data_IF_431271236430
#
_entry.id   IF_431271236430
#
_cell.length_a   1.000
_cell.length_b   1.000
_cell.length_c   1.000
_cell.angle_alpha   90.00
_cell.angle_beta   90.00
_cell.angle_gamma   90.00
#
_symmetry.space_group_name_H-M   'P 1'
#
loop_
_entity.id
_entity.type
_entity.pdbx_description
1 polymer ?
#
# COMPACT_ATOMS: atom_id res chain seq x y z
N UNK A 1 -45.13 16.66 -2.21
CA UNK A 1 -45.86 15.24 -3.21
C UNK A 1 -46.60 14.30 -2.23
N UNK A 2 -46.89 14.16 -1.20
CA UNK A 2 -48.13 13.54 -0.35
C UNK A 2 -49.45 14.60 -0.63
N UNK A 3 -49.24 16.26 -0.71
CA UNK A 3 -50.46 17.00 -1.05
C UNK A 3 -50.76 16.67 -1.73
N UNK A 4 -49.66 16.40 -3.20
CA UNK A 4 -50.71 16.42 -4.63
C UNK A 4 -51.28 15.40 -4.67
N UNK A 5 -50.73 14.16 -4.18
CA UNK A 5 -51.62 12.66 -3.91
C UNK A 5 -53.19 12.43 -3.15
N UNK A 6 -52.96 13.58 -1.91
CA UNK A 6 -54.17 13.88 -1.55
C UNK A 6 -55.16 14.69 -2.55
N UNK A 7 -54.49 15.69 -3.60
CA UNK A 7 -55.83 16.62 -4.20
C UNK A 7 -55.82 15.80 -5.51
N UNK A 8 -54.72 14.90 -6.26
CA UNK A 8 -55.15 13.72 -6.70
C UNK A 8 -56.78 12.92 -6.49
N UNK A 9 -56.36 12.31 -5.12
CA UNK A 9 -57.37 11.45 -4.52
C UNK A 9 -58.85 12.62 -5.05
N UNK A 10 -58.45 13.29 -4.00
CA UNK A 10 -60.23 14.38 -3.94
C UNK A 10 -60.46 14.96 -4.91
N UNK A 11 -59.55 14.74 -5.80
CA UNK A 11 -60.75 15.28 -6.90
C UNK A 11 -60.88 14.08 -8.31
N UNK A 12 -60.82 12.53 -7.53
CA UNK A 12 -60.94 11.44 -8.26
C UNK A 12 -62.31 11.37 -7.28
N UNK A 13 -62.71 11.53 -5.94
CA UNK A 13 -63.73 11.23 -5.41
C UNK A 13 -64.54 12.37 -5.65
N UNK A 14 -64.32 13.51 -5.72
CA UNK A 14 -65.30 15.23 -6.27
C UNK A 14 -65.57 14.05 -7.60
N UNK A 15 -65.16 13.68 -8.65
CA UNK A 15 -65.48 13.11 -9.88
C UNK A 15 -66.16 12.11 -9.85
N UNK A 16 -66.37 11.51 -8.89
CA UNK A 16 -66.97 10.00 -8.88
C UNK A 16 -68.38 10.06 -7.77
N UNK A 17 -68.32 11.31 -6.84
CA UNK A 17 -69.94 12.10 -6.72
C UNK A 17 -70.50 12.44 -7.41
N UNK A 18 -69.79 13.00 -8.87
CA UNK A 18 -70.40 13.93 -9.80
C UNK A 18 -70.84 12.93 -10.55
N UNK A 19 -70.10 11.69 -10.95
CA UNK A 19 -70.09 10.71 -12.40
C UNK A 19 -71.53 9.78 -11.44
N UNK A 20 -71.20 9.33 -10.29
CA UNK A 20 -72.35 8.09 -10.11
C UNK A 20 -73.61 8.96 -9.35
N UNK A 21 -73.65 10.63 -8.92
CA UNK A 21 -74.60 10.89 -8.22
C UNK A 21 -75.05 10.38 -6.82
N UNK A 22 -74.30 9.95 -5.98
CA UNK A 22 -74.15 8.71 -4.76
C UNK A 22 -74.36 10.60 -3.97
N UNK A 23 -75.93 10.22 -2.86
CA UNK A 23 -75.76 11.32 -1.90
C UNK A 23 -74.77 11.52 -0.90
N UNK A 24 -74.28 12.74 -0.64
CA UNK A 24 -73.03 12.47 0.34
C UNK A 24 -73.72 12.21 1.62
N UNK A 25 -73.69 11.20 2.23
CA UNK A 25 -73.84 10.62 3.74
C UNK A 25 -72.94 10.69 4.21
N UNK A 26 -72.63 10.71 5.81
CA UNK A 26 -71.70 10.93 6.67
C UNK A 26 -70.73 9.80 7.10
N UNK A 27 -71.38 8.76 6.71
CA UNK A 27 -70.91 7.49 6.72
C UNK A 27 -70.56 6.78 5.19
N UNK A 28 -70.42 7.18 4.04
CA UNK A 28 -69.91 7.46 2.86
C UNK A 28 -68.47 8.14 2.94
N UNK A 29 -68.43 9.15 3.51
CA UNK A 29 -67.59 10.06 3.43
C UNK A 29 -66.53 10.02 4.35
N UNK A 30 -67.08 9.11 5.27
CA UNK A 30 -66.07 8.39 6.41
C UNK A 30 -65.48 7.20 6.25
N UNK A 31 -66.11 6.80 4.99
CA UNK A 31 -65.30 5.70 4.37
C UNK A 31 -64.63 5.38 3.25
N UNK A 32 -64.86 6.73 2.82
CA UNK A 32 -63.89 7.12 1.49
C UNK A 32 -62.57 7.98 2.33
N UNK A 33 -62.54 8.80 3.01
CA UNK A 33 -61.63 8.93 3.84
C UNK A 33 -60.89 7.81 4.32
N UNK A 34 -61.40 6.83 4.82
CA UNK A 34 -60.51 5.56 5.20
C UNK A 34 -59.49 4.61 4.24
N UNK A 35 -60.52 4.88 3.12
CA UNK A 35 -59.96 4.00 2.14
C UNK A 35 -59.01 4.55 1.58
N UNK A 36 -58.98 6.66 1.17
CA UNK A 36 -57.98 6.95 1.27
C UNK A 36 -56.91 7.26 1.52
N UNK A 37 -56.97 7.08 2.87
CA UNK A 37 -55.27 6.95 4.00
C UNK A 37 -55.17 5.66 3.75
N UNK A 38 -55.68 4.25 3.38
CA UNK A 38 -55.27 2.61 3.28
C UNK A 38 -54.54 3.06 1.50
N UNK A 39 -54.87 3.36 1.03
CA UNK A 39 -54.98 3.82 -0.57
C UNK A 39 -53.85 4.28 -0.63
N UNK A 40 -53.52 5.59 -0.05
CA UNK A 40 -52.22 7.09 -0.16
C UNK A 40 -51.17 6.22 0.65
N UNK A 41 -51.39 5.49 1.88
CA UNK A 41 -50.22 4.67 2.53
C UNK A 41 -49.65 3.49 2.35
N UNK A 42 -50.59 3.06 1.19
CA UNK A 42 -50.32 1.98 0.80
C UNK A 42 -49.11 2.05 -0.66
N UNK A 43 -49.34 3.27 -1.49
CA UNK A 43 -48.57 4.01 -2.39
C UNK A 43 -47.34 4.20 -1.84
N UNK A 44 -47.48 5.59 -0.53
CA UNK A 44 -46.32 5.71 0.11
C UNK A 44 -45.50 4.93 0.85
N UNK A 45 -45.80 3.83 1.11
CA UNK A 45 -44.54 2.39 1.58
C UNK A 45 -44.25 1.72 0.27
N UNK A 46 -45.19 1.57 -1.20
CA UNK A 46 -44.42 0.98 -2.30
C UNK A 46 -43.51 2.03 -2.51
N UNK A 47 -44.16 2.86 -2.65
CA UNK A 47 -42.81 4.19 -3.36
C UNK A 47 -41.77 4.14 -2.76
N UNK A 48 -41.56 4.54 -0.78
CA UNK A 48 -40.67 4.28 -0.66
C UNK A 48 -39.39 3.40 -0.70
N UNK A 49 -39.98 2.17 -0.55
CA UNK A 49 -39.21 1.04 -0.96
C UNK A 49 -38.91 1.26 -1.78
N UNK A 50 -39.40 1.37 -2.96
CA UNK A 50 -38.98 0.70 -4.40
C UNK A 50 -38.21 2.13 -5.35
N UNK A 51 -38.21 2.94 -4.69
CA UNK A 51 -37.67 4.28 -5.40
C UNK A 51 -37.65 5.32 -4.35
N UNK A 52 -36.39 4.97 -3.39
CA UNK A 52 -36.21 5.89 -2.10
C UNK A 52 -35.48 6.98 -2.99
N UNK A 53 -36.31 8.51 -2.34
CA UNK A 53 -35.74 9.37 -2.81
C UNK A 53 -34.79 10.64 -1.34
N UNK A 54 -33.64 10.90 -1.41
CA UNK A 54 -33.01 11.47 -0.73
C UNK A 54 -32.50 12.99 -0.87
N UNK A 55 -32.38 14.41 -0.09
CA UNK A 55 -31.69 15.45 -0.53
C UNK A 55 -30.47 15.49 0.42
N UNK A 56 -30.00 15.05 1.28
CA UNK A 56 -28.92 14.42 2.10
C UNK A 56 -27.93 13.40 1.06
N UNK A 57 -27.15 14.53 0.18
CA UNK A 57 -26.31 13.94 -0.64
C UNK A 57 -25.34 14.56 -0.68
N UNK A 58 -24.24 14.11 -0.65
CA UNK A 58 -22.77 14.57 -0.60
C UNK A 58 -21.41 14.17 -1.53
N UNK A 59 -20.64 14.60 -2.43
CA UNK A 59 -19.52 14.11 -3.05
C UNK A 59 -18.44 13.81 -2.27
N UNK A 60 -18.38 13.12 -2.30
CA UNK A 60 -16.96 11.96 -1.69
C UNK A 60 -15.55 11.68 -2.49
N UNK A 61 -14.21 12.32 -1.85
CA UNK A 61 -13.38 12.12 -2.88
C UNK A 61 -12.63 11.40 -1.57
N UNK A 62 -11.35 10.58 -2.26
CA UNK A 62 -10.84 10.45 -1.54
C UNK A 62 -9.45 11.65 -0.83
N UNK A 63 -9.41 11.56 0.04
CA UNK A 63 -8.45 12.81 0.88
C UNK A 63 -6.77 11.97 1.85
N UNK A 64 -6.00 12.32 1.60
CA UNK A 64 -4.69 11.76 2.30
C UNK A 64 -4.04 13.21 2.34
N UNK A 65 -3.25 12.98 3.83
CA UNK A 65 -2.47 14.05 4.32
C UNK A 65 -1.00 13.78 3.54
N UNK A 66 -0.37 14.96 3.10
CA UNK A 66 0.76 14.76 2.53
C UNK A 66 2.22 15.15 3.83
N UNK A 67 2.33 13.77 4.05
CA UNK A 67 3.52 13.93 5.11
C UNK A 67 5.00 13.15 4.63
N UNK A 68 5.87 14.25 5.13
CA UNK A 68 7.09 14.03 4.51
C UNK A 68 7.71 12.22 5.11
N UNK A 69 8.43 11.94 4.24
CA UNK A 69 9.25 10.35 5.04
C UNK A 69 10.24 10.74 5.38
N UNK A 70 11.34 12.08 4.89
CA UNK A 70 12.55 12.89 5.50
C UNK A 70 11.97 13.66 6.43
N UNK A 71 13.58 14.40 7.37
CA UNK A 71 13.27 15.50 7.84
C UNK A 71 14.30 16.30 7.24
N UNK A 72 13.31 17.92 7.03
CA UNK A 72 14.52 18.51 6.54
C UNK A 72 13.64 19.59 6.16
N UNK A 73 14.30 20.70 5.66
CA UNK A 73 13.97 22.20 5.64
C UNK A 73 13.43 22.35 4.17
N UNK A 74 11.97 22.63 3.73
CA UNK A 74 11.88 22.93 2.20
C UNK A 74 12.33 23.84 1.63
N UNK A 75 12.85 23.13 0.93
CA UNK A 75 13.59 24.43 -0.56
C UNK A 75 13.22 25.01 -1.87
N UNK A 76 11.91 24.13 -1.80
CA UNK A 76 11.70 24.84 -3.01
C UNK A 76 9.72 24.11 -3.18
N UNK A 77 8.61 25.11 -3.60
CA UNK A 77 7.26 24.21 -3.39
C UNK A 77 7.03 24.49 -4.99
N UNK A 78 6.94 23.78 -5.87
CA UNK A 78 6.46 23.64 -6.95
C UNK A 78 4.85 23.16 -7.79
N UNK A 79 4.29 23.18 -6.78
CA UNK A 79 2.42 22.74 -6.96
C UNK A 79 2.13 24.39 -5.95
N UNK A 80 0.99 24.91 -6.76
CA UNK A 80 0.56 26.04 -5.68
C UNK A 80 -1.06 25.46 -5.52
N UNK A 81 -1.58 25.89 -4.34
CA UNK A 81 -2.83 25.56 -3.79
C UNK A 81 -3.93 25.17 -4.50
N UNK A 82 -4.42 24.49 -4.71
CA UNK A 82 -6.26 24.41 -5.20
C UNK A 82 -5.66 24.21 -6.87
N UNK A 83 -4.27 23.48 -7.31
CA UNK A 83 -4.23 23.69 -8.74
C UNK A 83 -3.87 22.48 -9.15
N UNK A 84 -4.50 21.83 -10.10
CA UNK A 84 -4.88 20.00 -10.64
C UNK A 84 -3.20 20.21 -10.57
N UNK A 85 -2.72 18.71 -10.56
CA UNK A 85 -1.61 17.86 -10.48
C UNK A 85 -1.61 16.57 -11.21
N UNK A 86 -0.88 15.96 -11.67
CA UNK A 86 -1.06 14.52 -12.42
C UNK A 86 -0.41 13.53 -11.54
N UNK A 87 -0.54 13.07 -11.12
CA UNK A 87 0.17 11.36 -10.73
C UNK A 87 1.90 11.76 -10.83
N UNK A 88 2.58 11.66 -10.04
CA UNK A 88 4.06 11.67 -9.96
C UNK A 88 4.53 13.45 -10.49
N UNK A 89 3.84 14.50 -10.47
CA UNK A 89 3.94 15.42 -10.87
C UNK A 89 4.92 15.93 -9.06
N UNK A 90 5.46 16.81 -8.96
CA UNK A 90 6.78 17.30 -8.13
C UNK A 90 6.00 18.45 -7.24
N UNK A 91 5.53 18.04 -5.84
CA UNK A 91 4.82 19.42 -5.84
C UNK A 91 5.64 20.22 -4.58
N UNK A 92 7.11 19.59 -3.87
CA UNK A 92 7.73 19.88 -3.08
C UNK A 92 8.95 19.72 -3.26
N UNK A 93 9.88 20.31 -2.34
CA UNK A 93 11.47 19.50 -2.40
C UNK A 93 11.87 20.19 -0.97
N UNK A 94 12.91 19.01 -0.04
CA UNK A 94 13.29 19.26 0.91
C UNK A 94 14.90 19.69 0.66
N UNK A 95 15.36 19.97 1.06
CA UNK A 95 17.05 19.99 1.00
C UNK A 95 17.42 18.54 0.63
N UNK A 96 17.85 18.17 -0.17
CA UNK A 96 19.14 17.27 -0.49
C UNK A 96 20.27 16.63 -0.14
N UNK A 97 21.01 18.02 0.28
CA UNK A 97 21.93 18.29 0.27
C UNK A 97 22.62 17.80 1.77
N UNK A 98 21.80 16.99 2.87
CA UNK A 98 22.98 16.55 3.88
C UNK A 98 22.22 14.92 3.76
N UNK A 99 21.27 14.01 2.70
CA UNK A 99 21.47 13.00 2.31
C UNK A 99 22.05 13.16 0.99
N UNK A 100 22.65 13.53 0.38
CA UNK A 100 23.25 13.38 -0.42
C UNK A 100 25.06 13.31 -0.13
N UNK A 101 25.31 14.42 1.09
CA UNK A 101 26.28 13.39 1.97
C UNK A 101 26.18 12.17 2.49
N UNK A 102 25.49 11.88 2.63
CA UNK A 102 25.13 10.73 3.46
C UNK A 102 25.40 9.19 2.46
N UNK A 103 24.84 9.47 1.08
CA UNK A 103 25.50 8.65 0.25
C UNK A 103 26.30 8.58 -0.15
N UNK A 104 26.98 9.69 -0.68
CA UNK A 104 29.05 10.13 -0.89
C UNK A 104 29.54 9.08 0.14
N UNK A 105 29.01 9.47 1.56
CA UNK A 105 29.79 8.19 2.54
C UNK A 105 29.65 7.45 2.48
N UNK A 106 28.48 6.83 2.00
CA UNK A 106 28.27 5.40 1.68
C UNK A 106 28.74 4.68 0.87
N UNK A 107 29.02 4.85 -0.44
CA UNK A 107 29.80 4.95 -1.53
C UNK A 107 31.00 5.25 -1.29
N UNK A 108 31.47 5.91 -0.55
CA UNK A 108 33.03 5.88 -0.65
C UNK A 108 33.51 4.78 0.30
N UNK A 109 32.67 4.25 1.11
CA UNK A 109 32.60 2.89 2.64
C UNK A 109 32.21 1.48 1.51
N UNK A 110 31.72 1.60 0.46
CA UNK A 110 31.35 0.30 -0.25
C UNK A 110 32.87 0.28 -0.87
N UNK A 111 33.37 1.21 -1.54
CA UNK A 111 34.31 1.18 -2.48
C UNK A 111 35.54 0.95 -1.55
N UNK A 112 35.96 1.55 -0.46
CA UNK A 112 36.86 0.17 0.76
C UNK A 112 36.19 -0.99 1.03
N UNK A 113 35.16 -1.05 1.24
CA UNK A 113 34.97 -2.43 1.13
C UNK A 113 35.27 -3.38 0.08
N UNK A 114 35.40 -2.78 -1.30
CA UNK A 114 35.46 -3.55 -2.13
C UNK A 114 36.56 -3.99 -2.61
N UNK A 115 37.95 -2.72 -1.93
CA UNK A 115 39.17 -2.73 -2.16
C UNK A 115 39.42 -3.97 -1.25
N UNK A 116 38.90 -4.10 0.02
CA UNK A 116 39.32 -4.95 1.17
C UNK A 116 39.34 -6.40 0.39
N UNK A 117 37.57 -6.53 -0.18
CA UNK A 117 37.85 -8.22 -0.95
C UNK A 117 38.87 -8.30 -1.87
N UNK A 118 39.39 -7.45 -2.57
CA UNK A 118 40.40 -7.72 -3.50
C UNK A 118 41.40 -7.55 -3.25
N UNK A 119 42.18 -7.17 -2.12
CA UNK A 119 42.83 -7.48 -0.95
C UNK A 119 43.36 -8.92 -0.24
N UNK A 120 41.84 -9.30 0.16
CA UNK A 120 41.76 -10.87 0.34
C UNK A 120 41.95 -12.07 -0.26
N UNK A 121 41.31 -11.38 -1.60
CA UNK A 121 41.51 -12.44 -2.95
C UNK A 121 43.00 -12.78 -3.86
N UNK A 122 43.97 -11.44 -3.63
CA UNK A 122 45.10 -11.15 -3.72
C UNK A 122 45.77 -12.03 -2.84
N UNK A 123 45.38 -11.97 -1.25
CA UNK A 123 46.16 -13.00 -0.53
C UNK A 123 45.98 -14.37 -0.41
N UNK A 124 44.67 -14.62 -0.91
CA UNK A 124 44.10 -16.06 -1.15
C UNK A 124 45.12 -16.93 -2.16
N UNK A 125 45.39 -15.66 -3.46
CA UNK A 125 45.81 -16.35 -4.65
C UNK A 125 47.78 -16.68 -3.93
N UNK A 126 48.26 -15.94 -3.55
CA UNK A 126 49.41 -16.04 -2.80
C UNK A 126 49.72 -17.56 -2.09
N UNK A 127 48.94 -17.24 -1.07
CA UNK A 127 48.52 -19.07 -0.60
C UNK A 127 48.17 -19.56 -1.17
N UNK A 128 47.32 -19.99 -2.16
CA UNK A 128 47.21 -21.05 -2.97
C UNK A 128 48.73 -21.56 -4.00
N UNK A 129 49.33 -20.62 -4.30
CA UNK A 129 50.59 -20.44 -4.97
C UNK A 129 51.62 -21.69 -4.29
N UNK A 130 51.72 -21.36 -2.84
CA UNK A 130 52.31 -22.05 -1.68
C UNK A 130 52.09 -23.51 -1.71
N UNK A 131 50.59 -23.95 -2.19
CA UNK A 131 50.72 -25.36 -1.97
C UNK A 131 51.50 -26.56 -2.84
N UNK A 132 51.33 -25.85 -4.20
CA UNK A 132 52.44 -26.71 -5.50
C UNK A 132 53.68 -26.28 -5.11
N UNK A 133 54.35 -25.63 -4.43
CA UNK A 133 55.66 -25.71 -4.10
C UNK A 133 55.86 -26.69 -3.08
N UNK A 134 54.96 -26.49 -1.92
CA UNK A 134 55.49 -27.55 -1.05
C UNK A 134 55.12 -29.36 -1.13
N UNK A 135 53.93 -29.24 -2.18
CA UNK A 135 53.75 -30.57 -2.65
C UNK A 135 54.98 -31.30 -3.78
N UNK A 136 55.91 -30.09 -4.46
CA UNK A 136 57.21 -30.10 -5.05
C UNK A 136 58.23 -30.72 -4.18
N UNK A 137 57.76 -30.49 -2.97
CA UNK A 137 59.13 -30.58 -2.33
C UNK A 137 58.89 -31.86 -1.43
N UNK A 138 57.83 -32.42 -0.73
CA UNK A 138 56.97 -33.50 -0.66
C UNK A 138 57.19 -34.58 -1.70
N UNK A 139 57.11 -34.22 -2.79
CA UNK A 139 57.90 -35.38 -4.04
C UNK A 139 58.80 -35.79 -4.23
N UNK A 140 59.69 -34.50 -3.85
CA UNK A 140 61.30 -34.60 -3.59
C UNK A 140 61.51 -35.44 -2.68
N UNK A 141 61.42 -35.26 -1.53
CA UNK A 141 61.40 -35.85 0.07
C UNK A 141 61.01 -37.96 -0.35
N UNK A 142 59.72 -37.93 -0.90
CA UNK A 142 59.26 -39.21 -0.85
C UNK A 142 59.85 -40.04 -1.72
N UNK A 143 60.90 -39.46 -3.41
CA UNK A 143 61.58 -39.85 -4.17
C UNK A 143 63.10 -40.13 -3.51
N UNK A 144 63.37 -39.27 -2.29
CA UNK A 144 64.53 -39.58 -1.51
C UNK A 144 64.76 -40.95 -0.54
N UNK A 145 63.36 -41.11 0.25
CA UNK A 145 62.77 -41.87 1.33
C UNK A 145 63.24 -43.57 0.37
N UNK A 146 62.00 -43.29 -0.78
CA UNK A 146 62.32 -44.68 -1.62
C UNK A 146 63.37 -44.76 -2.16
N UNK A 147 64.25 -43.75 -2.38
CA UNK A 147 66.04 -44.80 -2.64
C UNK A 147 66.70 -45.35 -1.07
N UNK A 148 66.32 -44.49 -0.20
CA UNK A 148 67.16 -45.04 0.95
C UNK A 148 66.48 -46.08 0.79
N UNK A 149 65.08 -46.72 1.11
CA UNK A 149 64.48 -47.52 1.83
C UNK A 149 65.14 -48.87 0.99
N UNK A 150 65.56 -48.16 -0.36
CA UNK A 150 66.10 -49.53 -1.60
C UNK A 150 67.46 -50.09 -0.93
N UNK A 151 68.05 -48.99 -0.86
CA UNK A 151 69.64 -48.65 -0.60
C UNK A 151 70.05 -49.61 0.53
N UNK A 152 68.75 -49.63 1.75
CA UNK A 152 68.86 -50.33 2.90
C UNK A 152 67.97 -51.48 3.30
N UNK A 153 67.32 -52.03 1.63
CA UNK A 153 66.89 -53.60 1.56
C UNK A 153 67.86 -54.05 0.65
N UNK A 154 68.93 -53.32 -0.27
CA UNK A 154 69.97 -54.20 -0.70
C UNK A 154 71.10 -54.53 0.90
N UNK A 155 71.26 -53.73 1.06
CA UNK A 155 72.61 -53.80 1.91
C UNK A 155 71.81 -55.01 3.05
N UNK A 156 70.85 -55.16 3.63
CA UNK A 156 70.04 -56.27 4.58
C UNK A 156 70.21 -57.53 3.68
N UNK A 157 69.62 -57.54 2.34
CA UNK A 157 70.00 -59.03 1.36
C UNK A 157 71.13 -59.23 1.23
N UNK A 158 72.10 -58.39 1.08
CA UNK A 158 73.67 -58.96 1.33
C UNK A 158 74.16 -59.20 2.68
N UNK A 159 73.73 -58.66 3.22
CA UNK A 159 74.21 -59.13 4.83
C UNK A 159 73.70 -60.64 5.32
N UNK A 160 72.22 -61.10 4.16
CA UNK A 160 71.63 -62.33 4.76
C UNK A 160 72.24 -63.20 3.81
N UNK A 161 72.81 -63.10 2.57
CA UNK A 161 73.16 -64.14 1.85
C UNK A 161 74.48 -64.16 2.30
N UNK A 162 75.43 -62.88 2.24
CA UNK A 162 77.13 -63.53 3.19
C UNK A 162 77.28 -62.29 4.21
N UNK A 163 77.74 -62.49 5.06
CA UNK A 163 77.77 -61.65 6.64
C UNK A 163 79.14 -60.86 6.47
N UNK A 164 80.03 -61.34 5.67
CA UNK A 164 81.46 -60.60 5.57
C UNK A 164 81.59 -60.00 4.33
N UNK A 165 80.26 -60.07 3.23
CA UNK A 165 80.40 -59.14 1.71
C UNK A 165 79.62 -58.01 2.26
N UNK A 166 79.18 -57.17 3.30
CA UNK A 166 79.21 -55.71 3.84
C UNK A 166 79.78 -55.92 4.72
N UNK A 167 79.88 -54.83 5.93
CA UNK A 167 80.19 -54.31 7.04
C UNK A 167 78.90 -53.85 7.98
N UNK A 168 78.70 -54.38 9.12
CA UNK A 168 77.67 -54.03 10.37
C UNK A 168 77.68 -52.59 9.85
N UNK A 169 78.66 -51.54 9.82
CA UNK A 169 78.57 -50.11 10.30
C UNK A 169 77.87 -49.31 8.65
N UNK A 170 77.82 -50.13 7.19
CA UNK A 170 77.50 -49.47 6.18
C UNK A 170 75.87 -50.11 6.22
N UNK A 171 75.23 -51.12 6.93
CA UNK A 171 74.12 -51.62 6.97
C UNK A 171 73.72 -50.20 8.30
N UNK A 172 74.11 -50.30 9.06
CA UNK A 172 73.61 -49.34 10.47
C UNK A 172 73.74 -47.81 9.62
N UNK A 173 74.48 -47.56 8.77
CA UNK A 173 74.37 -46.54 7.74
C UNK A 173 73.60 -46.14 6.52
N UNK A 174 72.94 -47.38 6.63
CA UNK A 174 71.59 -47.19 5.21
C UNK A 174 70.48 -47.12 6.42
N UNK A 175 70.74 -47.88 7.32
CA UNK A 175 68.99 -47.37 8.20
C UNK A 175 68.95 -46.54 8.90
N UNK A 176 69.98 -45.82 8.84
CA UNK A 176 69.92 -43.63 9.48
C UNK A 176 70.06 -43.36 8.27
N UNK A 177 70.72 -43.36 7.39
CA UNK A 177 69.66 -42.61 5.98
C UNK A 177 68.83 -42.50 5.14
N UNK A 178 67.91 -43.94 5.56
CA UNK A 178 66.73 -44.07 5.67
C UNK A 178 65.76 -43.57 6.37
N UNK A 179 66.13 -43.50 7.98
CA UNK A 179 65.50 -42.41 8.81
C UNK A 179 65.52 -41.27 9.21
N UNK A 180 66.78 -40.63 8.12
CA UNK A 180 66.76 -38.97 8.17
C UNK A 180 66.06 -39.00 6.70
N UNK A 181 65.46 -40.02 5.55
CA UNK A 181 65.13 -39.21 4.55
C UNK A 181 63.26 -39.54 5.11
N UNK A 182 63.04 -40.21 6.15
CA UNK A 182 61.67 -40.33 6.59
C UNK A 182 61.33 -39.28 7.32
N UNK A 183 61.98 -38.62 8.14
CA UNK A 183 62.19 -37.27 8.72
C UNK A 183 62.23 -36.51 7.99
N UNK A 184 62.58 -36.48 6.84
CA UNK A 184 62.70 -35.48 5.68
C UNK A 184 60.44 -35.43 5.40
N UNK A 185 60.77 -36.50 4.89
CA UNK A 185 59.18 -36.56 4.46
C UNK A 185 57.94 -36.24 5.05
N UNK A 186 57.99 -36.46 6.83
CA UNK A 186 57.37 -35.62 7.69
C UNK A 186 57.36 -34.40 7.80
N UNK A 187 58.27 -33.79 7.39
CA UNK A 187 59.16 -32.40 7.57
C UNK A 187 58.29 -31.72 6.61
N UNK A 188 58.27 -32.51 5.33
CA UNK A 188 57.76 -31.95 4.10
C UNK A 188 55.79 -32.04 3.88
N UNK A 189 55.59 -32.84 4.86
CA UNK A 189 54.21 -33.64 4.70
C UNK A 189 53.53 -32.19 5.59
N UNK A 190 54.17 -31.69 6.76
CA UNK A 190 54.06 -30.95 7.87
C UNK A 190 53.79 -29.40 6.91
N UNK A 191 55.04 -29.30 6.10
CA UNK A 191 55.10 -27.93 5.68
C UNK A 191 53.77 -27.81 4.06
N UNK A 192 53.41 -29.14 3.88
CA UNK A 192 52.35 -29.05 3.00
C UNK A 192 51.11 -28.58 3.85
N UNK A 193 50.38 -29.33 4.89
CA UNK A 193 49.68 -29.12 6.00
C UNK A 193 49.64 -27.91 6.09
N UNK A 194 50.67 -26.90 6.49
CA UNK A 194 51.13 -25.60 6.98
C UNK A 194 50.60 -24.84 5.80
N UNK A 195 51.07 -24.81 4.46
CA UNK A 195 50.25 -24.30 3.08
C UNK A 195 49.06 -24.24 2.87
N UNK A 196 48.09 -25.30 2.80
CA UNK A 196 46.66 -26.06 2.58
C UNK A 196 46.02 -25.21 4.09
N UNK A 197 46.77 -24.75 5.35
CA UNK A 197 45.95 -24.16 6.21
C UNK A 197 45.71 -22.83 6.21
N UNK A 198 47.12 -21.58 5.74
CA UNK A 198 47.25 -20.76 5.08
C UNK A 198 46.07 -20.62 4.05
N UNK A 199 46.02 -21.35 3.39
CA UNK A 199 45.31 -21.11 2.24
C UNK A 199 43.82 -21.18 2.35
N UNK A 200 43.73 -21.96 3.73
CA UNK A 200 42.01 -22.05 4.01
C UNK A 200 41.76 -20.74 4.96
N UNK A 201 42.82 -20.52 5.76
CA UNK A 201 42.56 -19.47 6.46
C UNK A 201 42.29 -17.59 5.57
N UNK A 202 43.25 -17.48 4.22
CA UNK A 202 43.05 -16.73 3.21
C UNK A 202 41.65 -16.49 2.75
N UNK A 203 41.07 -18.02 2.43
CA UNK A 203 39.71 -18.16 1.95
C UNK A 203 38.81 -17.74 2.59
N UNK A 204 38.69 -18.08 4.14
CA UNK A 204 37.66 -17.61 5.43
C UNK A 204 37.61 -16.16 5.62
N UNK A 205 38.78 -15.39 5.46
CA UNK A 205 39.23 -13.87 5.03
C UNK A 205 38.88 -13.33 3.75
N UNK A 206 38.31 -13.86 2.87
CA UNK A 206 38.10 -13.26 1.64
C UNK A 206 36.35 -13.54 1.65
N UNK A 207 35.88 -14.90 2.03
CA UNK A 207 34.45 -14.91 2.68
C UNK A 207 34.05 -13.91 3.49
N UNK A 208 34.65 -13.44 4.47
CA UNK A 208 34.48 -12.47 5.43
C UNK A 208 34.74 -11.39 4.94
N UNK A 209 35.43 -11.21 4.20
CA UNK A 209 35.11 -9.64 3.22
C UNK A 209 34.27 -9.73 2.13
N UNK A 210 34.06 -9.86 1.96
CA UNK A 210 32.85 -10.40 0.70
C UNK A 210 31.17 -10.46 1.80
N UNK A 211 31.21 -11.28 2.25
CA UNK A 211 30.26 -11.01 3.66
C UNK A 211 29.87 -9.86 4.01
N UNK A 212 30.62 -8.64 3.85
CA UNK A 212 30.54 -7.61 4.62
C UNK A 212 30.08 -6.52 3.29
N UNK A 213 29.96 -6.69 2.09
CA UNK A 213 30.06 -6.25 0.75
C UNK A 213 27.81 -5.60 0.87
N UNK A 214 27.43 -6.86 1.34
CA UNK A 214 25.99 -7.05 0.81
C UNK A 214 25.34 -5.79 1.98
N UNK A 215 25.84 -5.79 3.56
CA UNK A 215 25.85 -5.11 4.16
C UNK A 215 26.04 -3.30 3.83
N UNK A 216 26.88 -2.94 3.49
CA UNK A 216 26.76 -1.86 2.84
C UNK A 216 26.11 -1.32 1.91
N UNK A 217 26.04 -2.02 0.75
CA UNK A 217 25.07 -2.02 -0.18
C UNK A 217 23.54 -1.87 0.01
N UNK A 218 23.26 -2.48 1.31
CA UNK A 218 21.89 -2.22 1.72
C UNK A 218 21.77 -0.68 2.63
N UNK A 219 22.66 -0.26 3.07
CA UNK A 219 23.43 1.04 3.96
C UNK A 219 22.84 2.00 2.54
N UNK A 220 23.77 2.03 1.55
CA UNK A 220 23.41 2.62 0.36
C UNK A 220 22.32 2.39 -0.48
N UNK A 221 21.39 1.23 -0.66
CA UNK A 221 20.18 1.69 -1.07
C UNK A 221 19.02 2.74 0.09
N UNK A 222 19.30 2.63 1.37
CA UNK A 222 18.84 3.16 1.99
C UNK A 222 18.82 4.51 2.24
N UNK A 223 20.58 5.06 1.97
CA UNK A 223 20.60 6.53 1.66
C UNK A 223 19.65 7.19 0.35
N UNK A 224 19.99 6.81 -0.35
CA UNK A 224 19.68 7.05 -1.93
C UNK A 224 18.26 6.70 -2.12
N UNK A 225 17.47 5.66 -1.25
CA UNK A 225 15.95 5.58 -1.18
C UNK A 225 15.86 7.00 -0.08
N UNK A 226 16.10 7.44 0.88
CA UNK A 226 16.25 8.89 1.60
C UNK A 226 16.37 10.23 0.61
N UNK A 227 17.21 10.15 0.04
CA UNK A 227 17.63 11.46 -0.96
C UNK A 227 16.38 11.46 -1.86
N UNK A 228 15.56 10.23 -2.45
CA UNK A 228 14.45 10.29 -3.27
C UNK A 228 13.82 10.57 -2.51
N UNK A 229 13.40 10.21 -1.24
CA UNK A 229 12.11 10.89 -0.76
C UNK A 229 12.33 12.51 -0.66
N UNK A 230 13.39 13.24 -0.72
CA UNK A 230 13.70 14.39 -0.68
C UNK A 230 12.32 15.49 -1.73
N UNK A 231 11.71 14.42 -2.62
CA UNK A 231 11.56 15.08 -3.19
C UNK A 231 9.95 14.23 -3.22
N UNK A 232 8.76 15.17 -3.18
CA UNK A 232 7.49 14.90 -2.64
C UNK A 232 6.73 15.16 -3.73
N UNK A 233 6.16 13.97 -4.48
CA UNK A 233 5.27 13.92 -5.94
C UNK A 233 4.07 13.64 -5.62
N UNK A 234 3.10 13.97 -6.52
CA UNK A 234 1.80 13.90 -6.30
C UNK A 234 1.41 11.90 -6.15
N UNK A 235 0.64 11.68 -5.34
CA UNK A 235 0.03 10.24 -5.42
C UNK A 235 -0.67 9.77 -6.49
N UNK A 236 -1.70 10.55 -6.47
CA UNK A 236 -2.47 10.60 -7.78
C UNK A 236 -3.14 11.83 -8.74
N UNK A 237 -3.80 11.75 -9.78
CA UNK A 237 -4.16 13.11 -10.13
C UNK A 237 -5.49 13.67 -9.15
N UNK A 238 -5.21 14.70 -8.86
CA UNK A 238 -5.61 16.10 -8.11
C UNK A 238 -5.18 17.59 -7.57
N UNK A 239 -5.22 17.75 -6.60
CA UNK A 239 -4.69 18.62 -6.25
C UNK A 239 -4.26 18.77 -4.70
N UNK A 240 -3.51 19.95 -4.09
CA UNK A 240 -3.01 20.13 -3.02
C UNK A 240 -4.11 21.49 -2.32
N UNK A 241 -5.14 20.69 -1.47
CA UNK A 241 -5.44 22.35 -0.38
C UNK A 241 -4.50 22.07 1.00
N UNK A 242 -4.62 23.78 1.53
CA UNK A 242 -4.38 23.72 2.93
C UNK A 242 -2.62 23.45 2.86
N UNK A 243 -2.43 24.18 2.38
CA UNK A 243 -0.63 24.21 2.56
C UNK A 243 -0.38 24.97 3.74
N UNK A 244 0.33 24.18 4.62
CA UNK A 244 0.61 24.48 5.92
C UNK A 244 2.26 24.74 5.90
N UNK A 245 2.72 24.91 4.72
CA UNK A 245 4.37 25.08 4.75
C UNK A 245 4.56 26.21 3.71
N UNK A 246 5.67 26.62 4.19
CA UNK A 246 6.47 27.55 3.46
C UNK A 246 8.05 27.20 2.84
N UNK A 247 8.72 28.15 2.10
CA UNK A 247 10.29 27.65 1.93
C UNK A 247 10.94 28.16 3.19
N UNK A 248 11.80 27.17 3.66
CA UNK A 248 12.44 27.16 4.82
C UNK A 248 11.63 27.06 5.79
N UNK A 249 10.52 26.09 5.81
CA UNK A 249 9.93 25.50 7.01
C UNK A 249 10.60 23.95 7.47
N UNK A 250 10.90 24.02 8.51
CA UNK A 250 11.31 22.79 8.93
C UNK A 250 10.11 21.40 9.06
N UNK A 251 9.91 20.28 8.00
CA UNK A 251 9.70 19.29 7.77
C UNK A 251 9.66 17.69 8.44
N UNK A 252 9.53 17.16 9.40
CA UNK A 252 9.66 16.11 10.32
C UNK A 252 8.13 15.05 9.53
N UNK A 253 8.76 13.42 9.39
CA UNK A 253 7.90 12.51 9.51
C UNK A 253 6.83 12.10 10.54
N UNK A 254 5.82 12.86 10.56
CA UNK A 254 4.97 12.99 11.78
C UNK A 254 3.74 12.96 11.27
N UNK A 255 2.85 11.67 11.84
CA UNK A 255 1.27 12.62 11.21
C UNK A 255 0.77 13.44 11.52
N UNK A 256 1.20 14.60 12.92
CA UNK A 256 0.59 15.62 13.11
C UNK A 256 1.12 16.57 12.14
N UNK A 257 2.73 16.59 11.28
CA UNK A 257 3.22 18.03 11.18
C UNK A 257 2.89 17.53 9.30
N UNK A 258 1.50 17.32 8.66
CA UNK A 258 1.49 17.25 7.62
C UNK A 258 1.55 18.33 6.87
N UNK A 259 2.24 18.27 5.37
CA UNK A 259 2.37 19.29 4.99
C UNK A 259 1.50 20.07 3.92
N UNK A 260 0.88 19.63 3.71
CA UNK A 260 -0.92 19.92 3.22
C UNK A 260 -1.35 18.35 2.82
N UNK A 261 -2.64 19.11 2.54
CA UNK A 261 -3.93 17.96 2.66
C UNK A 261 -4.16 17.78 0.79
N UNK A 262 -3.46 16.73 0.52
CA UNK A 262 -4.03 15.98 -1.31
C UNK A 262 -5.88 15.55 -1.48
N UNK A 263 -5.70 15.60 -2.40
CA UNK A 263 -7.39 15.39 -2.79
C UNK A 263 -7.36 14.78 -4.39
N UNK A 264 -7.54 13.39 -4.04
CA UNK A 264 -7.78 12.55 -5.05
C UNK A 264 -8.86 12.61 -6.05
N UNK A 265 -8.92 13.25 -6.92
CA UNK A 265 -10.17 13.51 -8.30
C UNK A 265 -10.06 12.13 -9.27
N UNK A 266 -9.65 10.72 -8.75
CA UNK A 266 -9.17 9.44 -10.02
C UNK A 266 -10.66 9.21 -9.68
N UNK A 267 -11.13 8.93 -8.08
CA UNK A 267 -12.34 8.41 -7.66
C UNK A 267 -13.04 9.24 -7.06
N UNK A 268 -14.19 9.58 -7.44
CA UNK A 268 -14.89 10.51 -7.14
C UNK A 268 -16.39 9.63 -7.21
N UNK A 269 -16.70 9.37 -5.88
CA UNK A 269 -18.23 8.85 -5.72
C UNK A 269 -19.00 10.00 -4.78
N UNK A 270 -20.70 9.42 -5.05
CA UNK A 270 -21.13 10.29 -4.41
C UNK A 270 -21.88 9.26 -2.97
N UNK A 271 -21.91 9.86 -1.71
CA UNK A 271 -22.35 9.26 -0.67
C UNK A 271 -24.01 9.73 -0.37
N UNK A 272 -24.84 9.54 -0.57
CA UNK A 272 -26.26 9.80 -0.24
C UNK A 272 -27.00 8.45 1.06
N UNK A 273 -27.30 9.65 1.41
CA UNK A 273 -27.87 8.99 2.97
C UNK A 273 -29.53 8.69 2.69
N UNK A 274 -29.60 7.44 3.06
CA UNK A 274 -31.29 7.15 3.32
C UNK A 274 -31.22 6.69 5.07
N UNK A 275 -33.17 6.41 4.77
CA UNK A 275 -33.15 5.84 6.20
C UNK A 275 -33.33 4.45 6.13
N UNK A 276 -32.89 3.57 7.08
CA UNK A 276 -32.57 2.06 7.01
C UNK A 276 -33.46 1.18 6.36
N UNK A 277 -35.16 1.91 6.34
CA UNK A 277 -35.59 0.71 6.30
C UNK A 277 -36.49 1.29 4.51
N UNK A 278 -35.94 2.32 3.78
CA UNK A 278 -35.79 2.20 2.80
C UNK A 278 -34.72 1.78 1.63
N UNK A 279 -33.95 1.15 2.44
CA UNK A 279 -32.89 0.40 1.47
C UNK A 279 -33.32 -1.30 1.37
N UNK A 280 -34.59 -1.52 2.28
CA UNK A 280 -34.66 -3.09 1.97
C UNK A 280 -34.43 -3.71 0.74
N UNK A 281 -34.51 -3.15 -0.37
CA UNK A 281 -34.73 -3.52 -1.64
C UNK A 281 -33.95 -2.98 -2.32
N UNK A 282 -33.25 -2.16 -2.07
CA UNK A 282 -31.53 -1.51 -2.83
C UNK A 282 -30.75 -2.46 -3.24
N UNK A 283 -30.18 -2.82 -4.63
CA UNK A 283 -28.99 -3.56 -4.69
C UNK A 283 -27.91 -3.05 -5.57
N UNK A 284 -27.13 -3.66 -5.23
CA UNK A 284 -25.81 -2.80 -6.00
C UNK A 284 -26.00 -3.38 -7.70
N UNK A 285 -25.73 -2.08 -8.68
CA UNK A 285 -26.35 -1.90 -9.82
C UNK A 285 -27.49 -1.25 -10.17
N UNK A 286 -28.43 -0.85 -9.12
CA UNK A 286 -29.59 -0.15 -9.35
C UNK A 286 -29.36 1.11 -10.14
N UNK A 287 -30.26 1.67 -10.60
CA UNK A 287 -29.71 2.76 -11.71
C UNK A 287 -30.38 4.28 -10.50
N UNK A 288 -29.56 5.04 -10.85
CA UNK A 288 -29.92 6.44 -9.99
C UNK A 288 -29.79 7.63 -10.76
N UNK A 289 -30.70 8.32 -10.70
CA UNK A 289 -30.99 9.95 -11.04
C UNK A 289 -30.44 10.80 -9.99
N UNK A 290 -29.47 11.74 -10.38
CA UNK A 290 -29.18 12.73 -9.37
C UNK A 290 -28.87 14.29 -10.04
N UNK A 291 -29.28 14.90 -9.17
CA UNK A 291 -29.10 16.81 -9.44
C UNK A 291 -28.01 17.24 -8.17
N UNK A 292 -27.48 17.49 -8.39
CA UNK A 292 -25.90 18.50 -8.36
C UNK A 292 -25.93 20.06 -7.64
N UNK A 293 -26.00 20.37 -6.61
CA UNK A 293 -26.32 21.84 -6.73
C UNK A 293 -25.29 22.88 -7.15
N UNK A 294 -24.19 22.45 -7.59
CA UNK A 294 -23.35 23.48 -8.38
C UNK A 294 -23.43 23.51 -9.57
N UNK A 295 -24.97 22.29 -10.30
CA UNK A 295 -25.03 22.38 -11.45
C UNK A 295 -26.92 22.23 -11.63
N UNK A 296 -27.37 23.42 -11.28
CA UNK A 296 -29.00 23.63 -11.78
C UNK A 296 -29.86 23.31 -13.37
N UNK A 297 -30.56 22.65 -13.31
CA UNK A 297 -30.62 22.18 -14.11
C UNK A 297 -30.47 20.84 -15.03
N UNK A 298 -29.03 20.42 -14.57
CA UNK A 298 -28.81 19.29 -14.93
C UNK A 298 -28.96 17.98 -14.19
N UNK A 299 -29.35 16.94 -14.66
CA UNK A 299 -29.92 15.64 -14.30
C UNK A 299 -28.30 14.60 -14.95
N UNK A 300 -27.89 14.06 -13.81
CA UNK A 300 -26.86 12.95 -13.81
C UNK A 300 -27.34 11.82 -13.43
N UNK A 301 -26.66 10.71 -14.06
CA UNK A 301 -26.79 9.44 -13.87
C UNK A 301 -25.82 8.75 -13.09
N UNK A 302 -26.01 7.42 -12.31
CA UNK A 302 -25.29 6.28 -11.47
C UNK A 302 -26.08 5.47 -11.35
N UNK A 303 -24.99 5.00 -10.96
CA UNK A 303 -25.68 3.38 -9.76
C UNK A 303 -24.93 2.89 -8.82
N UNK A 304 -25.62 2.50 -8.11
CA UNK A 304 -25.56 1.95 -6.94
C UNK A 304 -24.60 1.01 -6.91
N UNK A 305 -23.42 1.57 -5.93
CA UNK A 305 -21.96 0.65 -5.83
C UNK A 305 -22.16 -0.49 -4.77
N UNK A 306 -22.75 0.30 -3.44
CA UNK A 306 -23.07 -0.67 -2.50
C UNK A 306 -23.61 0.58 -1.49
N UNK A 307 -24.59 -0.93 -0.20
CA UNK A 307 -24.76 0.21 1.05
C UNK A 307 -23.97 0.07 2.23
N UNK A 308 -23.22 1.27 2.29
CA UNK A 308 -22.42 0.92 3.57
C UNK A 308 -22.81 0.24 5.32
N UNK A 309 -22.61 -0.89 5.21
CA UNK A 309 -23.37 -1.68 6.04
C UNK A 309 -22.82 -1.17 7.59
N UNK A 310 -22.48 0.11 7.89
CA UNK A 310 -21.89 0.43 9.13
C UNK A 310 -22.23 1.96 9.44
N UNK A 311 -22.79 2.16 10.43
CA UNK A 311 -22.92 3.66 11.02
C UNK A 311 -21.76 3.86 12.50
N UNK A 312 -21.37 5.55 12.44
CA UNK A 312 -20.47 5.74 13.39
C UNK A 312 -21.37 5.30 14.94
N UNK A 313 -22.94 5.21 15.15
CA UNK A 313 -23.53 5.02 16.32
C UNK A 313 -23.55 3.86 16.92
N UNK A 314 -23.19 2.80 15.90
CA UNK A 314 -22.63 1.59 16.03
C UNK A 314 -21.50 1.31 16.74
N UNK A 315 -20.51 1.79 16.88
CA UNK A 315 -19.33 1.68 17.13
C UNK A 315 -19.07 1.44 18.38
N UNK A 316 -18.72 0.39 18.86
CA UNK A 316 -17.76 -0.17 20.79
C UNK A 316 -16.52 1.13 20.29
N UNK A 317 -15.91 1.89 20.99
CA UNK A 317 -15.15 2.86 21.18
C UNK A 317 -14.33 2.17 22.49
N UNK A 318 -12.92 1.26 21.45
CA UNK A 318 -11.97 0.85 22.61
C UNK A 318 -11.47 2.45 23.85
N UNK A 319 -11.91 3.14 24.53
CA UNK A 319 -11.25 4.61 24.73
C UNK A 319 -11.67 3.97 26.29
N UNK A 320 -11.25 2.79 26.69
CA UNK A 320 -11.15 2.48 28.60
C UNK A 320 -12.29 3.22 29.29
N UNK A 321 -13.03 3.94 28.48
CA UNK A 321 -14.58 4.06 29.48
C UNK A 321 -16.03 3.47 29.41
N UNK A 322 -16.43 2.99 30.30
CA UNK A 322 -17.60 2.52 30.25
C UNK A 322 -18.54 2.87 29.07
N UNK A 323 -19.23 2.18 28.19
CA UNK A 323 -20.22 2.78 27.26
C UNK A 323 -21.35 3.49 27.35
N UNK A 324 -21.55 5.19 27.65
CA UNK A 324 -23.07 5.40 27.96
C UNK A 324 -24.05 4.55 27.57
N UNK A 325 -25.32 3.84 27.65
CA UNK A 325 -26.10 3.82 27.23
C UNK A 325 -27.05 4.53 25.99
N UNK A 326 -26.74 5.96 26.58
CA UNK A 326 -27.50 7.13 26.26
C UNK A 326 -26.87 7.26 24.96
N UNK A 327 -25.72 7.06 25.08
CA UNK A 327 -24.70 7.05 23.36
C UNK A 327 -25.01 5.58 22.08
N UNK A 328 -25.76 5.15 22.60
CA UNK A 328 -25.95 3.64 22.38
C UNK A 328 -27.08 4.06 20.61
N UNK A 329 -27.19 4.81 19.94
CA UNK A 329 -28.36 4.92 18.87
C UNK A 329 -27.90 4.92 17.85
N UNK A 330 -28.87 4.51 17.03
CA UNK A 330 -28.99 4.62 15.50
C UNK A 330 -29.85 5.76 15.31
N UNK A 331 -29.17 6.27 14.43
CA UNK A 331 -29.88 7.70 13.15
C UNK A 331 -30.92 6.92 12.35
N UNK A 332 -31.08 6.00 12.06
CA UNK A 332 -31.80 4.82 11.62
C UNK A 332 -30.90 5.30 9.83
N UNK A 333 -30.12 6.18 9.65
CA UNK A 333 -29.68 6.29 8.80
C UNK A 333 -28.14 5.40 8.15
N UNK A 334 -27.79 5.47 6.80
CA UNK A 334 -27.22 4.30 6.24
C UNK A 334 -26.78 5.36 4.95
N UNK A 335 -25.51 5.05 4.71
CA UNK A 335 -24.83 5.90 3.57
C UNK A 335 -24.95 4.69 1.97
N UNK A 336 -25.44 5.29 1.12
CA UNK A 336 -25.19 4.60 -0.14
C UNK A 336 -23.86 4.97 -1.28
N UNK A 337 -23.12 4.32 -1.39
CA UNK A 337 -22.22 4.78 -2.53
C UNK A 337 -22.60 4.72 -3.87
N UNK A 338 -22.53 5.81 -4.19
CA UNK A 338 -22.76 5.78 -5.94
C UNK A 338 -21.88 5.87 -6.81
N UNK A 339 -21.74 5.48 -8.08
CA UNK A 339 -20.73 5.41 -8.79
C UNK A 339 -21.39 6.67 -10.13
N UNK A 340 -21.06 7.43 -10.79
CA UNK A 340 -20.97 7.76 -11.99
C UNK A 340 -21.09 7.06 -13.09
N UNK A 341 -21.86 8.15 -13.81
CA UNK A 341 -22.05 6.91 -15.12
C UNK A 341 -20.83 7.45 -15.90
N UNK A 342 -20.98 8.90 -16.00
CA UNK A 342 -19.96 9.64 -17.00
C UNK A 342 -18.74 10.21 -15.69
N UNK A 343 -17.34 9.80 -15.55
CA UNK A 343 -16.18 9.79 -15.33
C UNK A 343 -15.94 11.35 -15.46
N UNK A 344 -15.86 11.98 -16.72
CA UNK A 344 -15.46 13.30 -16.69
C UNK A 344 -16.25 14.17 -16.20
N UNK A 345 -17.28 14.39 -16.11
CA UNK A 345 -18.60 15.10 -15.33
C UNK A 345 -17.78 14.55 -13.37
N UNK A 346 -17.64 13.71 -13.04
CA UNK A 346 -17.32 13.29 -11.67
C UNK A 346 -15.86 14.04 -11.91
N UNK A 347 -14.93 14.01 -12.10
CA UNK A 347 -13.91 14.58 -12.17
C UNK A 347 -13.63 16.08 -11.81
N UNK A 348 -14.52 16.61 -12.59
CA UNK A 348 -14.90 18.06 -12.41
C UNK A 348 -15.78 18.79 -10.38
N UNK A 349 -15.91 17.53 -9.92
CA UNK A 349 -16.94 18.05 -9.20
C UNK A 349 -15.87 18.31 -7.89
N UNK A 350 -16.39 19.50 -7.22
CA UNK A 350 -15.73 19.71 -5.89
C UNK A 350 -16.22 18.69 -4.86
N UNK A 351 -15.55 18.09 -3.69
CA UNK A 351 -15.21 17.47 -2.54
C UNK A 351 -16.43 18.29 -1.74
N UNK A 352 -17.28 17.64 -1.51
CA UNK A 352 -18.74 18.32 -0.46
C UNK A 352 -19.98 19.26 -1.29
N UNK A 353 -19.62 18.62 -2.71
CA UNK A 353 -20.90 19.40 -3.18
C UNK A 353 -22.10 18.27 -3.05
N UNK A 354 -23.26 19.06 -2.51
CA UNK A 354 -24.35 18.80 -2.30
C UNK A 354 -25.50 18.60 -2.88
N UNK A 355 -26.48 17.81 -3.25
CA UNK A 355 -27.57 17.49 -4.09
C UNK A 355 -28.60 16.18 -3.85
N UNK A 356 -29.68 16.24 -4.07
CA UNK A 356 -30.33 15.42 -4.31
C UNK A 356 -30.37 14.17 -5.11
N UNK A 357 -30.93 12.58 -4.80
CA UNK A 357 -30.50 11.60 -5.30
C UNK A 357 -31.59 10.42 -5.12
N UNK A 358 -32.39 10.05 -6.16
CA UNK A 358 -33.27 9.31 -6.68
C UNK A 358 -32.83 7.26 -7.04
N UNK A 359 -32.96 6.70 -6.15
CA UNK A 359 -32.56 5.57 -6.30
C UNK A 359 -33.64 4.49 -6.94
N UNK A 360 -33.49 3.66 -8.04
CA UNK A 360 -34.73 3.00 -8.73
C UNK A 360 -34.46 1.11 -8.76
N UNK A 361 -35.13 1.07 -7.70
CA UNK A 361 -34.71 -0.51 -7.84
C UNK A 361 -35.86 -1.41 -8.35
N UNK A 362 -35.55 -2.88 -8.71
CA UNK A 362 -35.96 -3.51 -9.55
C UNK A 362 -37.71 -4.24 -9.18
N UNK A 363 -37.60 -3.36 -8.26
CA UNK A 363 -39.19 -3.56 -7.63
C UNK A 363 -39.97 -2.50 -7.53
N UNK A 364 -41.54 -2.57 -8.06
CA UNK A 364 -42.63 -1.60 -7.53
C UNK A 364 -42.20 -0.32 -9.06
N UNK A 365 -41.97 -0.98 -10.55
CA UNK A 365 -41.06 0.11 -11.43
C UNK A 365 -42.64 1.36 -11.61
N UNK A 366 -43.90 0.46 -11.36
CA UNK A 366 -44.96 1.84 -11.60
C UNK A 366 -44.63 2.81 -10.35
N UNK A 367 -44.42 2.97 -9.19
CA UNK A 367 -44.15 4.26 -8.74
C UNK A 367 -42.89 5.01 -8.76
N UNK A 368 -41.59 4.78 -9.53
CA UNK A 368 -40.77 4.95 -10.16
C UNK A 368 -41.03 6.54 -10.48
N UNK A 369 -41.97 6.59 -11.34
CA UNK A 369 -42.78 8.23 -11.90
C UNK A 369 -42.42 8.90 -11.13
N UNK A 370 -43.33 8.82 -9.73
CA UNK A 370 -42.87 10.25 -8.56
C UNK A 370 -41.94 10.53 -8.55
N UNK A 371 -40.43 9.77 -7.89
CA UNK A 371 -39.06 10.19 -7.78
C UNK A 371 -38.78 10.29 -9.23
N UNK A 372 -38.74 10.31 -10.44
CA UNK A 372 -38.32 10.64 -11.60
C UNK A 372 -39.12 11.82 -11.89
N UNK A 373 -40.43 12.43 -11.70
CA UNK A 373 -40.65 13.63 -11.56
C UNK A 373 -39.91 14.71 -10.39
N UNK A 374 -40.11 14.31 -9.46
CA UNK A 374 -39.81 14.69 -7.83
C UNK A 374 -38.33 15.46 -8.04
N UNK A 375 -37.63 14.41 -8.78
CA UNK A 375 -35.97 14.62 -9.13
C UNK A 375 -35.80 15.65 -9.63
N UNK A 376 -36.78 15.44 -10.98
CA UNK A 376 -36.69 16.66 -12.53
C UNK A 376 -37.13 17.96 -11.84
N UNK A 377 -38.27 18.20 -11.24
CA UNK A 377 -38.42 19.32 -10.74
C UNK A 377 -37.53 20.31 -10.15
N UNK A 378 -36.80 19.03 -9.01
CA UNK A 378 -35.60 19.31 -8.03
C UNK A 378 -34.99 20.24 -9.22
N UNK A 379 -34.41 19.46 -10.07
CA UNK A 379 -33.05 20.27 -10.89
C UNK A 379 -33.55 21.77 -11.14
N UNK A 380 -34.78 21.85 -11.38
CA UNK A 380 -35.26 23.46 -11.77
C UNK A 380 -35.90 24.17 -10.51
N UNK A 381 -35.88 24.00 -9.21
CA UNK A 381 -36.32 24.61 -8.69
C UNK A 381 -34.72 24.95 -7.63
N UNK A 382 -33.54 24.39 -8.05
CA UNK A 382 -32.05 25.08 -7.72
C UNK A 382 -32.06 26.53 -8.56
N UNK A 383 -32.75 26.47 -8.97
CA UNK A 383 -32.64 27.87 -9.78
C UNK A 383 -32.92 29.22 -8.95
N UNK A 384 -34.49 28.96 -8.34
CA UNK A 384 -35.26 29.70 -7.83
C UNK A 384 -34.73 29.89 -5.99
N UNK A 385 -34.62 28.37 -5.73
CA UNK A 385 -34.47 28.48 -4.02
C UNK A 385 -33.25 27.68 -4.42
N UNK A 386 -31.91 28.38 -3.69
CA UNK A 386 -30.79 27.87 -3.51
C UNK A 386 -30.64 27.03 -2.06
N UNK A 387 -30.23 25.92 -2.03
CA UNK A 387 -30.31 25.13 -1.06
C UNK A 387 -29.42 25.92 -0.21
N UNK A 388 -29.93 26.63 0.69
CA UNK A 388 -29.42 26.53 2.19
C UNK A 388 -29.36 25.44 3.08
N UNK A 389 -28.18 24.68 3.20
CA UNK A 389 -28.25 24.06 4.37
C UNK A 389 -28.69 24.73 5.64
N UNK A 390 -28.68 24.32 6.54
CA UNK A 390 -28.77 24.65 8.01
C UNK A 390 -27.71 24.21 8.37
N UNK A 391 -26.60 24.70 9.13
CA UNK A 391 -25.71 24.23 9.38
C UNK A 391 -25.93 22.92 11.08
N UNK A 392 -25.18 22.13 11.01
CA UNK A 392 -25.43 20.96 12.07
C UNK A 392 -25.36 21.73 13.77
N UNK A 393 -26.59 21.69 14.34
CA UNK A 393 -26.37 22.05 15.60
C UNK A 393 -25.51 21.23 16.20
#
# INVERSE_FOLDING_TARGET
MIAMLIIVYVAIVLVLFKVLRIKPTAYIIAALIVAGVFMIGGVVVVWTQSAPITDKMVTSQYVVQLVPYVKGQVKAIHAEANQRVKKGDLLLEIDPAPYQYTVNQVEAQLAASKANVMQAEAALTTAKTAIPNAQAILAKAKAADELAKTQEQIALNIQRVDKAAISQLNVAKAAQERQEADAAVQQAEAGLAQAQASAQQAAAALQSAQSNVPAIEAQLDDARFNLAQCKMTAPADGYVTNWQVQIGTMLVPMPLAAAGTFVNVSDTAVAAVFPQNWLSNVEPGDDVEMVLNPYPGRLFFGKVDYVIPATGGGQFTTSGTIPNAARIGSDGLYAVRINFADDAVARKLSIGSGGSAAIYTQKGKATHVISKVTIRMKKWLLYVMPSVEKPPS
#
